data_IF_500173573036
#
_entry.id   IF_500173573036
#
_cell.length_a   1.000
_cell.length_b   1.000
_cell.length_c   1.000
_cell.angle_alpha   90.00
_cell.angle_beta   90.00
_cell.angle_gamma   90.00
#
_symmetry.space_group_name_H-M   'P 1'
#
loop_
_entity.id
_entity.type
_entity.pdbx_description
1 polymer ?
#
# COMPACT_ATOMS: atom_id res chain seq x y z
N UNK A 1 -2.12 9.77 8.71
CA UNK A 1 -1.56 8.92 7.91
C UNK A 1 -2.11 7.28 8.63
N UNK A 2 -0.78 7.25 9.12
CA UNK A 2 0.00 6.21 10.38
C UNK A 2 -1.66 5.34 10.63
N UNK A 3 -2.45 6.21 11.29
CA UNK A 3 -3.58 5.34 12.30
C UNK A 3 -4.84 4.83 11.06
N UNK A 4 -4.95 5.56 9.95
CA UNK A 4 -5.92 5.30 9.08
C UNK A 4 -5.45 3.97 8.40
N UNK A 5 -4.40 3.95 7.66
CA UNK A 5 -3.35 2.71 7.20
C UNK A 5 -3.67 1.51 8.05
N UNK A 6 -3.04 1.43 9.67
CA UNK A 6 -3.12 0.76 10.69
C UNK A 6 -5.04 0.31 10.82
N UNK A 7 -5.63 0.74 10.86
CA UNK A 7 -7.08 0.09 10.61
C UNK A 7 -7.57 -0.38 9.58
N UNK A 8 -7.11 0.24 8.23
CA UNK A 8 -7.21 -0.82 7.26
C UNK A 8 -6.62 -2.23 6.93
N UNK A 9 -5.14 -1.99 7.32
CA UNK A 9 -4.51 -3.17 7.55
C UNK A 9 -5.15 -4.35 8.23
N UNK A 10 -5.48 -3.63 9.81
CA UNK A 10 -6.09 -5.02 11.05
C UNK A 10 -7.83 -5.41 9.97
N UNK A 11 -7.91 -4.43 9.14
CA UNK A 11 -9.43 -4.95 9.28
C UNK A 11 -8.99 -5.69 7.65
N UNK A 12 -8.41 -5.55 6.77
CA UNK A 12 -7.53 -6.66 5.63
C UNK A 12 -8.10 -8.23 6.50
N UNK A 13 -7.55 -8.33 7.29
CA UNK A 13 -7.07 -9.78 8.13
C UNK A 13 -8.54 -10.23 9.04
N UNK A 14 -9.73 -9.31 8.55
CA UNK A 14 -11.09 -9.92 9.13
C UNK A 14 -11.26 -11.43 8.41
N UNK A 15 -11.36 -12.38 9.22
CA UNK A 15 -12.14 -13.54 8.21
C UNK A 15 -13.05 -13.55 7.74
N UNK A 16 -13.50 -14.38 7.15
CA UNK A 16 -14.27 -14.02 5.75
C UNK A 16 -14.85 -13.19 5.01
N UNK A 17 -13.68 -11.92 4.67
CA UNK A 17 -13.37 -11.34 3.77
C UNK A 17 -13.27 -11.96 2.46
N UNK A 18 -13.72 -11.28 1.53
CA UNK A 18 -13.57 -11.48 0.00
C UNK A 18 -12.34 -10.67 -0.06
N UNK A 19 -11.57 -11.77 -1.21
CA UNK A 19 -10.39 -11.31 -1.40
C UNK A 19 -10.21 -9.82 -2.35
N UNK A 20 -11.33 -9.36 -2.70
CA UNK A 20 -11.51 -8.10 -3.41
C UNK A 20 -11.64 -7.02 -2.54
N UNK A 21 -12.45 -7.09 -0.96
CA UNK A 21 -11.99 -6.29 0.02
C UNK A 21 -11.13 -6.13 1.13
N UNK A 22 -10.59 -7.78 1.11
CA UNK A 22 -8.64 -7.59 1.63
C UNK A 22 -7.93 -6.72 0.26
N UNK A 23 -7.94 -7.19 -0.82
CA UNK A 23 -7.19 -6.18 -1.70
C UNK A 23 -7.25 -4.52 -1.12
N UNK A 24 -8.74 -4.32 -1.58
CA UNK A 24 -8.41 -2.79 -1.43
C UNK A 24 -8.14 -2.48 -0.27
N UNK A 25 -8.87 -2.83 1.09
CA UNK A 25 -7.55 -2.57 2.35
C UNK A 25 -6.82 -2.20 2.43
N UNK A 26 -6.12 -3.79 2.21
CA UNK A 26 -4.69 -3.60 2.09
C UNK A 26 -4.04 -2.67 1.03
N UNK A 27 -4.04 -2.62 0.06
CA UNK A 27 -3.85 -1.29 -1.27
C UNK A 27 -4.05 -0.12 -0.78
N UNK A 28 -5.30 -0.02 0.27
CA UNK A 28 -5.39 1.96 1.33
C UNK A 28 -4.77 2.03 2.00
N UNK A 29 -4.17 0.63 2.52
CA UNK A 29 -2.96 0.91 3.69
C UNK A 29 -1.71 1.18 3.15
N UNK A 30 -1.38 0.35 1.86
CA UNK A 30 0.10 0.62 1.81
C UNK A 30 0.43 2.06 1.18
N UNK A 31 -0.86 2.40 0.24
CA UNK A 31 -0.73 4.18 -0.13
C UNK A 31 -0.72 4.92 1.01
N UNK A 32 -1.39 4.64 2.35
CA UNK A 32 -1.49 5.66 3.45
C UNK A 32 -0.20 6.12 3.94
N UNK A 33 0.30 4.10 4.51
CA UNK A 33 1.88 4.44 5.15
C UNK A 33 3.19 5.08 3.96
N UNK A 34 3.04 4.83 2.47
CA UNK A 34 3.66 5.12 1.53
C UNK A 34 3.29 6.78 1.23
N UNK A 35 2.72 7.33 1.78
CA UNK A 35 2.21 8.93 1.74
C UNK A 35 2.33 9.03 3.27
N UNK A 36 2.58 8.52 4.24
CA UNK A 36 3.24 8.83 5.13
C UNK A 36 4.66 9.11 5.59
N UNK A 37 5.17 7.94 4.91
CA UNK A 37 6.82 8.07 4.75
C UNK A 37 7.04 9.38 3.46
N UNK A 38 6.26 9.76 2.38
CA UNK A 38 6.75 10.64 1.69
C UNK A 38 6.82 11.84 2.42
N UNK A 39 5.85 12.09 2.85
CA UNK A 39 5.60 13.59 3.53
C UNK A 39 6.40 13.84 5.38
N UNK A 40 7.04 12.54 5.66
CA UNK A 40 7.89 12.47 7.07
C UNK A 40 9.23 13.16 6.23
N UNK A 41 9.47 12.62 5.13
CA UNK A 41 10.58 13.79 4.41
C UNK A 41 10.38 14.78 3.69
N UNK A 42 9.07 15.26 3.94
CA UNK A 42 8.82 16.76 3.51
C UNK A 42 8.14 17.04 2.05
N UNK A 43 7.76 15.84 1.06
CA UNK A 43 7.37 16.15 -0.33
C UNK A 43 5.80 15.34 -0.15
N UNK A 44 5.10 15.99 -1.12
CA UNK A 44 3.89 15.70 -1.03
C UNK A 44 3.88 15.36 -2.67
N UNK A 45 2.84 14.66 -2.85
CA UNK A 45 2.20 13.67 -4.29
C UNK A 45 0.72 13.41 -3.81
N UNK A 46 -0.14 13.46 -4.98
CA UNK A 46 -1.55 13.38 -4.57
C UNK A 46 -2.05 11.80 -6.01
N UNK A 47 -0.48 11.61 -6.77
CA UNK A 47 0.09 10.56 -7.41
C UNK A 47 0.25 9.56 -6.74
N UNK A 48 -0.84 8.01 -6.72
CA UNK A 48 -0.82 6.96 -5.77
C UNK A 48 0.72 6.14 -6.69
N UNK A 49 0.60 6.22 -7.97
CA UNK A 49 2.02 5.33 -8.80
C UNK A 49 3.17 6.43 -8.31
N UNK A 50 3.32 7.52 -8.32
CA UNK A 50 5.04 8.25 -7.68
C UNK A 50 4.58 8.21 -6.58
N UNK A 51 3.23 7.84 -5.16
CA UNK A 51 3.75 8.04 -4.05
C UNK A 51 4.48 6.59 -3.89
N UNK A 52 4.44 5.42 -4.22
CA UNK A 52 5.14 4.14 -4.25
C UNK A 52 6.26 4.18 -5.12
N UNK A 53 6.80 4.86 -6.12
CA UNK A 53 7.65 5.22 -6.75
C UNK A 53 8.84 5.77 -5.79
N UNK A 54 8.28 6.66 -5.18
CA UNK A 54 9.29 7.44 -3.69
C UNK A 54 9.43 6.42 -2.65
N UNK A 55 9.05 5.48 -2.47
CA UNK A 55 9.68 4.16 -1.68
C UNK A 55 10.57 3.87 -1.40
N UNK A 56 11.55 3.98 -2.71
CA UNK A 56 13.21 3.66 -2.51
C UNK A 56 13.66 4.64 -2.45
N UNK A 57 13.08 5.84 -2.02
CA UNK A 57 14.05 6.88 -1.61
C UNK A 57 13.60 7.53 -0.32
N UNK A 58 12.18 7.19 0.34
CA UNK A 58 11.99 7.34 1.08
C UNK A 58 12.07 6.48 2.65
N UNK A 59 11.99 5.22 2.36
CA UNK A 59 12.03 3.64 3.18
C UNK A 59 13.25 2.96 2.46
N UNK A 60 14.43 3.15 1.26
CA UNK A 60 14.95 2.75 0.89
C UNK A 60 14.68 0.93 0.55
N UNK A 61 13.65 1.18 0.30
CA UNK A 61 12.62 0.14 -0.12
C UNK A 61 13.36 -0.38 -1.71
N UNK A 62 13.63 -1.77 -2.05
CA UNK A 62 13.93 -2.24 -3.73
C UNK A 62 12.50 -1.74 -4.93
N UNK A 63 13.11 -1.67 -5.76
CA UNK A 63 12.03 -1.44 -6.66
C UNK A 63 11.24 -2.23 -6.95
N UNK A 64 12.19 -3.63 -6.82
CA UNK A 64 10.91 -5.06 -6.80
C UNK A 64 9.40 -4.82 -6.42
N UNK A 65 9.86 -4.21 -5.14
CA UNK A 65 8.68 -4.42 -4.46
C UNK A 65 7.49 -3.12 -4.37
N UNK A 66 8.37 -1.74 -4.96
CA UNK A 66 7.41 -0.57 -5.18
C UNK A 66 6.10 -1.11 -6.57
N UNK A 67 7.30 -2.01 -7.04
CA UNK A 67 6.49 -2.52 -8.78
C UNK A 67 5.41 -3.62 -8.82
N UNK A 68 5.37 -4.09 -7.69
CA UNK A 68 4.40 -4.67 -6.91
C UNK A 68 3.03 -3.98 -7.01
N UNK A 69 3.32 -2.70 -6.44
CA UNK A 69 2.00 -2.05 -5.64
C UNK A 69 1.69 -1.15 -7.32
N UNK A 70 2.45 -1.15 -7.76
CA UNK A 70 2.03 -0.60 -9.27
C UNK A 70 1.49 -1.27 -10.08
N UNK A 71 1.33 -2.64 -10.33
CA UNK A 71 1.05 -3.76 -10.73
C UNK A 71 -0.34 -3.73 -10.21
N UNK A 72 -0.75 -3.74 -8.74
CA UNK A 72 -1.60 -3.70 -7.98
C UNK A 72 -2.66 -2.45 -7.95
N UNK A 73 -1.90 -1.12 -8.72
CA UNK A 73 -2.88 -0.23 -8.80
C UNK A 73 -3.44 -0.36 -10.35
N UNK A 74 -3.11 -0.63 -10.99
CA UNK A 74 -2.90 -1.39 -12.82
C UNK A 74 -4.48 -2.05 -12.16
N UNK A 75 -4.35 -2.96 -11.38
CA UNK A 75 -5.54 -4.03 -11.11
C UNK A 75 -6.88 -3.31 -10.69
N UNK A 76 -6.31 -2.70 -9.60
CA UNK A 76 -7.77 -1.96 -9.48
C UNK A 76 -8.42 -1.05 -10.06
N UNK A 77 -7.43 0.08 -10.99
CA UNK A 77 -8.24 0.75 -11.98
C UNK A 77 -8.91 -0.26 -12.74
N UNK A 78 -8.85 -1.52 -13.94
CA UNK A 78 -9.21 -2.36 -14.03
C UNK A 78 -10.35 -2.97 -13.47
N UNK A 79 -10.41 -3.69 -12.33
CA UNK A 79 -11.95 -3.62 -11.80
C UNK A 79 -13.06 -2.42 -11.38
N UNK A 80 -12.46 -1.56 -11.49
CA UNK A 80 -12.88 0.21 -11.32
C UNK A 80 -13.68 0.28 -12.95
N UNK A 81 -13.37 0.32 -13.65
CA UNK A 81 -14.15 -0.42 -15.29
C UNK A 81 -14.30 -1.30 -15.23
N UNK A 82 -14.41 -2.79 -14.75
CA UNK A 82 -15.22 -4.14 -15.04
C UNK A 82 -16.21 -4.17 -14.42
N UNK A 83 -16.00 -3.70 -13.33
CA UNK A 83 -16.97 -4.14 -12.07
C UNK A 83 -16.87 -5.04 -10.72
N UNK A 84 -15.57 -6.03 -11.18
CA UNK A 84 -15.67 -6.85 -10.78
C UNK A 84 -13.44 -7.10 -10.97
N UNK A 85 -13.00 -7.32 -9.31
CA UNK A 85 -11.86 -7.55 -8.95
C UNK A 85 -11.52 -8.86 -9.19
N UNK A 86 -10.57 -9.61 -10.49
CA UNK A 86 -9.58 -10.87 -10.53
C UNK A 86 -8.75 -10.66 -9.95
N UNK A 87 -8.90 -10.63 -8.30
CA UNK A 87 -7.71 -10.88 -7.33
C UNK A 87 -6.64 -12.13 -7.49
N UNK A 88 -5.72 -11.92 -8.03
CA UNK A 88 -4.75 -12.67 -7.80
C UNK A 88 -4.22 -13.60 -6.51
N UNK A 89 -4.71 -14.27 -6.53
CA UNK A 89 -4.37 -14.80 -4.87
C UNK A 89 -2.99 -14.30 -4.07
N UNK A 90 -2.10 -14.62 -5.25
CA UNK A 90 -0.73 -14.63 -5.09
C UNK A 90 0.00 -13.11 -5.23
N UNK A 91 -1.25 -12.05 -5.67
CA UNK A 91 -0.96 -10.54 -5.77
C UNK A 91 -1.31 -9.85 -4.62
N UNK A 92 -2.33 -10.54 -3.63
CA UNK A 92 -2.85 -10.22 -3.15
C UNK A 92 -1.85 -10.64 -1.35
N UNK A 93 -1.01 -11.45 -1.76
CA UNK A 93 -0.09 -12.07 -0.79
C UNK A 93 1.12 -11.53 -0.53
N UNK A 94 1.13 -10.94 -2.02
CA UNK A 94 2.52 -9.93 -2.22
C UNK A 94 2.42 -8.85 -1.29
N UNK A 95 0.87 -8.46 -2.18
CA UNK A 95 0.59 -6.45 -1.60
C UNK A 95 0.77 -6.84 0.25
N UNK A 96 -0.02 -7.97 0.86
CA UNK A 96 0.00 -8.14 2.03
C UNK A 96 1.60 -7.76 2.54
N UNK A 97 2.21 -8.51 2.42
CA UNK A 97 3.31 -8.75 2.50
C UNK A 97 4.18 -7.64 2.69
N UNK A 98 4.49 -6.44 1.23
CA UNK A 98 4.70 -5.44 1.37
C UNK A 98 4.27 -4.52 2.11
N UNK A 99 2.53 -4.36 1.94
CA UNK A 99 2.11 -3.35 3.09
C UNK A 99 2.20 -3.30 4.38
N UNK A 100 3.09 -4.86 4.99
CA UNK A 100 3.44 -4.89 6.68
C UNK A 100 4.69 -4.61 6.52
N UNK A 101 5.40 -4.65 5.50
CA UNK A 101 7.06 -3.97 5.63
C UNK A 101 7.11 -2.65 5.24
N UNK A 102 6.39 -1.84 4.52
CA UNK A 102 5.91 -0.62 4.70
C UNK A 102 5.87 0.18 6.26
N UNK A 103 4.65 -0.57 6.67
CA UNK A 103 4.31 -0.16 7.55
C UNK A 103 5.18 -0.57 9.20
N UNK A 104 6.01 -1.48 9.02
CA UNK A 104 7.23 -1.52 10.15
C UNK A 104 8.43 -0.33 9.45
N UNK A 105 8.92 -0.22 8.55
CA UNK A 105 9.78 0.89 7.90
C UNK A 105 9.41 2.36 8.21
N UNK A 106 8.19 2.69 8.20
CA UNK A 106 7.42 3.76 8.48
C UNK A 106 7.18 4.18 9.87
N UNK A 107 6.89 3.18 10.54
CA UNK A 107 6.92 3.31 12.23
C UNK A 107 7.99 3.30 12.78
N UNK A 108 9.51 2.66 11.71
CA UNK A 108 10.56 3.25 12.74
C UNK A 108 11.21 4.43 12.47
N UNK A 109 10.66 5.80 11.60
CA UNK A 109 11.32 6.97 11.54
C UNK A 109 10.89 7.73 12.53
N UNK A 110 12.33 8.26 13.07
CA UNK A 110 11.84 9.20 14.09
C UNK A 110 11.09 10.23 14.29
N UNK A 111 10.82 10.94 15.26
CA UNK A 111 9.61 11.61 15.66
C UNK A 111 10.00 13.10 14.71
N UNK A 112 8.86 13.31 13.85
CA UNK A 112 9.23 14.50 12.71
C UNK A 112 9.76 15.71 13.91
N UNK A 113 10.52 16.37 13.24
CA UNK A 113 11.19 17.74 13.79
C UNK A 113 10.06 18.53 13.84
#
# INVERSE_FOLDING_TARGET
MLRAGDAKLKDSLISGLSEDSQFSLAYAAAHAFSLAALRWYGYRSESRYLVFQCLQHTLDMDKAKWRVLDKCHQARNLAEYEGHLDVNPQLLKELMSITKEIQMLVKALPPVK
#
